data_IF_612096072399
#
_entry.id   IF_612096072399
#
_cell.length_a   1.000
_cell.length_b   1.000
_cell.length_c   1.000
_cell.angle_alpha   90.00
_cell.angle_beta   90.00
_cell.angle_gamma   90.00
#
_symmetry.space_group_name_H-M   'P 1'
#
loop_
_entity.id
_entity.type
_entity.pdbx_description
1 polymer ?
#
# COMPACT_ATOMS: atom_id res chain seq x y z
N UNK A 1 -5.34 4.49 -11.97
CA UNK A 1 -5.91 4.20 -10.61
C UNK A 1 -5.68 4.92 -9.40
N UNK A 2 -6.52 5.86 -9.18
CA UNK A 2 -5.83 7.21 -8.27
C UNK A 2 -6.08 6.31 -6.89
N UNK A 3 -4.64 6.81 -6.10
CA UNK A 3 -3.87 6.20 -4.90
C UNK A 3 -5.71 6.73 -4.06
N UNK A 4 -5.91 7.68 -4.04
CA UNK A 4 -7.11 8.19 -3.34
C UNK A 4 -8.61 7.52 -3.47
N UNK A 5 -8.52 6.82 -4.80
CA UNK A 5 -9.96 6.27 -5.23
C UNK A 5 -10.48 5.21 -4.32
N UNK A 6 -9.19 4.29 -4.14
CA UNK A 6 -9.05 2.99 -3.52
C UNK A 6 -8.89 3.09 -1.76
N UNK A 7 -8.41 4.03 -1.76
CA UNK A 7 -8.34 4.56 0.55
C UNK A 7 -9.70 5.29 0.90
N UNK A 8 -10.68 4.95 -0.50
CA UNK A 8 -12.08 5.51 0.59
C UNK A 8 -12.68 5.08 1.33
N UNK A 9 -12.41 5.18 2.60
CA UNK A 9 -12.75 4.71 3.66
C UNK A 9 -11.58 4.13 4.78
N UNK A 10 -10.35 4.89 4.44
CA UNK A 10 -9.00 4.89 5.19
C UNK A 10 -9.08 6.53 5.92
N UNK A 11 -9.06 6.36 7.19
CA UNK A 11 -8.30 7.78 7.73
C UNK A 11 -6.71 8.48 7.06
N UNK A 12 -6.29 9.48 7.13
CA UNK A 12 -5.05 10.17 6.24
C UNK A 12 -4.19 8.83 7.14
N UNK A 13 -3.97 8.71 8.82
CA UNK A 13 -3.26 8.36 9.58
C UNK A 13 -3.42 6.62 8.93
N UNK A 14 -4.23 6.12 8.95
CA UNK A 14 -4.09 4.37 8.38
C UNK A 14 -3.84 4.50 6.92
N UNK A 15 -3.55 5.58 6.32
CA UNK A 15 -3.26 5.36 5.15
C UNK A 15 -1.49 5.40 5.41
N UNK A 16 -0.62 6.45 6.42
CA UNK A 16 0.43 7.06 6.69
C UNK A 16 0.62 5.65 6.81
N UNK A 17 0.34 4.86 8.10
CA UNK A 17 0.85 3.49 8.49
C UNK A 17 0.78 2.76 7.74
N UNK A 18 0.09 2.60 7.06
CA UNK A 18 0.34 1.35 6.06
C UNK A 18 1.28 1.72 4.92
N UNK A 19 1.86 3.11 4.89
CA UNK A 19 3.08 3.22 3.53
C UNK A 19 4.05 3.08 4.24
N UNK A 20 4.32 3.46 5.41
CA UNK A 20 5.66 3.38 6.42
C UNK A 20 6.28 2.08 6.39
N UNK A 21 4.93 0.86 6.29
CA UNK A 21 4.78 -0.59 6.25
C UNK A 21 5.42 -0.91 5.45
N UNK A 22 5.27 -0.56 4.65
CA UNK A 22 5.11 -1.07 2.97
C UNK A 22 6.68 -0.51 2.57
N UNK A 23 7.18 0.04 3.02
CA UNK A 23 8.43 1.08 2.57
C UNK A 23 9.26 0.37 2.91
N UNK A 24 9.30 0.11 4.84
CA UNK A 24 10.20 -0.70 5.79
C UNK A 24 9.88 -2.26 5.23
N UNK A 25 9.13 -2.70 4.78
CA UNK A 25 9.18 -4.03 3.73
C UNK A 25 10.27 -4.07 2.48
N UNK A 26 9.71 -3.32 1.75
CA UNK A 26 10.08 -3.10 0.64
C UNK A 26 11.61 -2.64 0.49
N UNK A 27 12.19 -1.78 1.53
CA UNK A 27 13.46 -1.55 1.94
C UNK A 27 14.12 -2.69 2.09
N UNK A 28 13.95 -4.05 3.35
CA UNK A 28 14.16 -5.09 3.70
C UNK A 28 14.32 -5.93 2.53
N UNK A 29 13.52 -5.98 1.66
CA UNK A 29 13.90 -6.44 0.42
C UNK A 29 14.34 -6.05 -1.14
N UNK A 30 15.65 -5.26 -0.39
CA UNK A 30 16.33 -4.48 -1.19
C UNK A 30 15.36 -3.91 -2.34
N UNK A 31 14.40 -3.49 -2.59
CA UNK A 31 13.23 -3.26 -3.40
C UNK A 31 14.04 -1.71 -3.54
N UNK A 32 13.34 -1.10 -4.94
CA UNK A 32 13.97 0.36 -5.04
C UNK A 32 12.74 1.38 -4.64
N UNK A 33 12.56 1.80 -3.44
CA UNK A 33 11.36 2.92 -3.16
C UNK A 33 11.11 3.72 -4.50
N UNK A 34 12.31 4.35 -4.59
CA UNK A 34 11.85 5.64 -5.60
C UNK A 34 11.09 5.31 -6.87
N UNK A 35 11.00 4.23 -6.86
CA UNK A 35 10.53 3.70 -8.46
C UNK A 35 8.77 2.92 -8.24
N UNK A 36 8.79 3.02 -6.65
CA UNK A 36 7.32 2.69 -6.18
C UNK A 36 6.41 3.36 -5.41
N UNK A 37 6.97 4.53 -5.02
CA UNK A 37 6.39 5.08 -3.88
C UNK A 37 6.69 6.81 -3.81
N UNK A 38 7.07 6.99 -5.13
CA UNK A 38 7.34 8.37 -5.89
C UNK A 38 6.24 9.94 -5.42
N UNK A 39 6.05 10.96 -4.90
CA UNK A 39 7.43 10.86 -4.24
C UNK A 39 6.84 11.01 -2.41
N UNK A 40 5.74 9.68 -1.91
CA UNK A 40 5.65 9.99 -0.88
C UNK A 40 6.41 10.16 0.22
N UNK A 41 7.53 9.86 -0.10
CA UNK A 41 9.34 9.93 1.16
C UNK A 41 9.49 11.71 1.42
N UNK A 42 9.08 12.71 0.30
CA UNK A 42 9.55 13.61 0.58
C UNK A 42 8.39 14.91 1.74
N UNK A 43 7.20 13.63 1.64
CA UNK A 43 6.28 14.67 2.97
C UNK A 43 5.51 14.00 4.15
N UNK A 44 6.48 12.66 4.59
CA UNK A 44 6.29 12.43 5.98
C UNK A 44 7.43 13.20 6.74
N UNK A 45 8.25 13.81 6.23
CA UNK A 45 8.94 15.17 6.81
C UNK A 45 7.88 16.59 6.89
N UNK A 46 7.40 16.63 6.02
CA UNK A 46 5.93 18.47 6.27
C UNK A 46 5.09 17.59 5.06
N UNK A 47 3.95 17.96 5.11
CA UNK A 47 2.76 17.55 4.58
C UNK A 47 2.65 18.16 3.18
N UNK A 48 2.10 17.06 2.43
CA UNK A 48 1.76 17.37 0.85
C UNK A 48 1.36 15.92 0.64
N UNK A 49 -0.15 15.44 0.65
CA UNK A 49 -0.75 14.36 -0.25
C UNK A 49 -1.62 15.15 -1.40
N UNK A 50 -0.51 15.36 -2.05
CA UNK A 50 -1.58 15.31 -3.44
C UNK A 50 -1.56 14.74 -4.89
N UNK A 51 -0.50 13.80 -5.19
CA UNK A 51 -0.21 13.24 -6.40
C UNK A 51 0.31 11.83 -5.99
N UNK A 52 0.21 11.05 -5.32
CA UNK A 52 1.22 10.21 -4.99
C UNK A 52 0.69 8.67 -6.13
N UNK A 53 2.16 8.61 -7.02
CA UNK A 53 1.75 7.57 -8.06
C UNK A 53 2.41 6.29 -7.68
N UNK A 54 1.54 5.26 -7.00
CA UNK A 54 2.34 3.89 -6.58
C UNK A 54 2.13 3.38 -7.70
N UNK A 55 2.95 2.41 -7.83
CA UNK A 55 3.29 1.07 -8.97
C UNK A 55 2.43 0.26 -7.99
N UNK A 56 1.91 -1.10 -8.88
CA UNK A 56 1.40 -1.99 -8.81
C UNK A 56 1.49 -2.72 -7.51
N UNK A 57 2.98 -2.62 -7.43
CA UNK A 57 3.71 -3.96 -6.63
C UNK A 57 3.63 -2.50 -4.89
N UNK A 58 4.17 -1.91 -4.95
CA UNK A 58 4.05 -0.59 -3.93
C UNK A 58 2.27 -0.36 -3.68
N UNK A 59 1.55 -0.11 -4.42
CA UNK A 59 0.25 -0.40 -4.07
C UNK A 59 -0.39 -1.56 -2.83
N UNK A 60 -0.21 -2.50 -3.95
CA UNK A 60 -0.62 -4.36 -3.21
C UNK A 60 0.36 -4.42 -1.37
N UNK A 61 1.55 -3.48 -1.41
CA UNK A 61 2.62 -3.52 -0.42
C UNK A 61 1.30 -2.78 0.49
N UNK A 62 1.32 -1.42 0.31
CA UNK A 62 0.77 -0.69 1.50
C UNK A 62 -1.07 -1.65 1.62
N UNK A 63 -2.00 -2.11 0.87
CA UNK A 63 -2.68 -2.91 1.33
C UNK A 63 -2.90 -4.00 1.98
N UNK A 64 -1.85 -4.56 1.63
CA UNK A 64 -1.69 -6.05 2.78
C UNK A 64 -1.22 -5.64 3.62
N UNK A 65 -0.47 -4.70 4.07
CA UNK A 65 -0.10 -3.95 5.24
C UNK A 65 -0.69 -3.20 6.18
N UNK A 66 -1.76 -3.00 5.70
CA UNK A 66 -3.44 -2.02 6.32
C UNK A 66 -3.82 -2.43 7.25
N UNK A 67 -4.36 -1.51 8.21
CA UNK A 67 -4.89 -2.35 9.48
C UNK A 67 -6.64 -3.44 9.08
N UNK A 68 -5.78 -4.46 9.48
CA UNK A 68 -6.65 -6.11 8.75
C UNK A 68 -8.51 -5.86 9.65
N UNK A 69 -8.77 -4.99 10.31
CA UNK A 69 -9.94 -4.33 10.66
C UNK A 69 -10.47 -4.16 9.79
N UNK A 70 -10.20 -3.44 8.59
CA UNK A 70 -11.09 -2.73 7.52
C UNK A 70 -11.14 -3.79 7.11
N UNK A 71 -12.97 -3.91 6.21
CA UNK A 71 -13.48 -4.68 5.29
C UNK A 71 -12.91 -4.51 3.88
N UNK A 72 -12.24 -3.68 3.62
CA UNK A 72 -11.89 -3.36 2.27
C UNK A 72 -10.19 -4.36 2.19
N UNK A 73 -9.09 -4.23 3.34
CA UNK A 73 -8.04 -4.72 3.12
C UNK A 73 -8.29 -6.65 3.39
N UNK A 74 -9.49 -6.67 4.00
CA UNK A 74 -9.66 -8.30 4.78
C UNK A 74 -10.47 -8.75 2.88
N UNK A 75 -10.86 -7.99 2.55
CA UNK A 75 -11.60 -8.78 1.09
C UNK A 75 -10.23 -8.67 0.09
N UNK A 76 -9.45 -7.67 0.17
CA UNK A 76 -8.28 -7.92 -0.82
C UNK A 76 -7.42 -9.34 -0.30
N UNK A 77 -7.09 -9.47 1.06
CA UNK A 77 -5.81 -10.16 1.39
C UNK A 77 -6.64 -11.41 1.10
N UNK A 78 -8.43 -11.85 1.40
CA UNK A 78 -9.08 -12.83 0.71
C UNK A 78 -8.56 -13.59 -0.68
N UNK A 79 -8.91 -12.10 -1.65
CA UNK A 79 -9.00 -12.09 -2.76
C UNK A 79 -7.17 -12.63 -3.48
N UNK A 80 -6.51 -11.70 -2.63
CA UNK A 80 -5.00 -12.07 -2.94
C UNK A 80 -4.74 -13.67 -3.07
N UNK A 81 -4.66 -14.31 -1.45
CA UNK A 81 -5.25 -16.11 -1.22
C UNK A 81 -5.83 -16.63 -1.62
N UNK A 82 -6.88 -16.53 -2.48
CA UNK A 82 -7.87 -16.99 -3.19
C UNK A 82 -7.36 -17.53 -4.81
N UNK A 83 -6.58 -16.18 -5.07
CA UNK A 83 -6.13 -15.98 -6.09
C UNK A 83 -4.56 -17.03 -6.16
N UNK A 84 -3.60 -17.13 -5.10
CA UNK A 84 -2.54 -17.81 -4.96
C UNK A 84 -2.61 -19.38 -4.80
N UNK A 85 -3.53 -20.09 -4.10
CA UNK A 85 -4.16 -21.07 -4.09
C UNK A 85 -4.88 -21.45 -5.09
N UNK A 86 -5.34 -20.83 -6.21
CA UNK A 86 -5.51 -21.14 -7.66
C UNK A 86 -5.11 -21.59 -8.57
N UNK A 87 -3.61 -20.68 -8.50
CA UNK A 87 -2.54 -21.05 -9.32
C UNK A 87 -1.52 -22.13 -8.68
N UNK A 88 -1.97 -22.90 -7.92
CA UNK A 88 -1.41 -24.16 -7.17
C UNK A 88 -2.30 -25.45 -8.07
N UNK A 89 -2.25 -25.52 -9.01
CA UNK A 89 -2.87 -26.81 -9.95
C UNK A 89 -2.02 -26.87 -11.13
#
# INVERSE_FOLDING_TARGET
>A
MDFITVLKGLSPKQISDAVIIAVKIAKSLGIVIQKHFTPFYSAIEQEIIQNCKLSHLGYGLVLMNANPNLSFVRDFQVSILKGFLKMKN
#
